data_IF_395902565221
#
_entry.id   IF_395902565221
#
_cell.length_a   1.000
_cell.length_b   1.000
_cell.length_c   1.000
_cell.angle_alpha   90.00
_cell.angle_beta   90.00
_cell.angle_gamma   90.00
#
_symmetry.space_group_name_H-M   'P 1'
#
loop_
_entity.id
_entity.type
_entity.pdbx_description
1 polymer ?
#
# COMPACT_ATOMS: atom_id res chain seq x y z
N UNK A 1 10.24 5.85 -19.18
CA UNK A 1 9.09 6.62 -18.96
C UNK A 1 10.01 7.88 -17.50
N UNK A 2 9.38 8.45 -17.67
CA UNK A 2 9.89 9.72 -16.98
C UNK A 2 8.55 9.58 -15.43
N UNK A 3 9.03 9.90 -13.94
CA UNK A 3 9.08 9.30 -12.78
C UNK A 3 7.56 10.20 -13.12
N UNK A 4 7.49 11.82 -14.24
CA UNK A 4 6.58 12.52 -13.69
C UNK A 4 5.02 11.79 -14.78
N UNK A 5 5.02 11.14 -15.70
CA UNK A 5 4.02 10.47 -16.17
C UNK A 5 3.18 9.48 -15.46
N UNK A 6 3.87 8.75 -14.29
CA UNK A 6 3.25 7.50 -13.52
C UNK A 6 2.43 8.35 -12.65
N UNK A 7 2.82 9.56 -12.06
CA UNK A 7 1.56 10.19 -11.03
C UNK A 7 0.86 11.13 -11.16
N UNK A 8 0.35 10.98 -12.94
CA UNK A 8 -0.38 11.38 -13.80
C UNK A 8 -1.58 10.79 -13.86
N UNK A 9 -0.86 9.53 -14.19
CA UNK A 9 -1.75 8.63 -14.46
C UNK A 9 -2.49 7.68 -12.99
N UNK A 10 -2.00 7.89 -12.00
CA UNK A 10 -3.16 7.72 -10.82
C UNK A 10 -4.32 8.28 -10.79
N UNK A 11 -4.58 9.15 -11.05
CA UNK A 11 -5.80 10.54 -10.74
C UNK A 11 -6.22 10.53 -12.54
N UNK A 12 -5.51 10.54 -13.42
CA UNK A 12 -6.46 11.20 -15.07
C UNK A 12 -7.18 9.79 -15.61
N UNK A 13 -8.21 10.16 -15.89
CA UNK A 13 -9.15 9.07 -16.71
C UNK A 13 -8.38 9.93 -18.58
N UNK A 14 -8.72 8.28 -19.22
CA UNK A 14 -8.39 8.65 -20.40
C UNK A 14 -8.89 9.65 -21.54
N UNK A 15 -7.93 10.01 -22.43
CA UNK A 15 -8.96 10.81 -23.58
C UNK A 15 -8.37 9.88 -24.57
N UNK A 16 -9.58 9.01 -24.84
CA UNK A 16 -9.76 8.24 -26.02
C UNK A 16 -9.02 9.13 -27.33
N UNK A 17 -7.91 9.21 -27.84
CA UNK A 17 -8.00 9.20 -29.40
C UNK A 17 -8.08 8.54 -30.28
N UNK A 18 -8.56 8.74 -30.97
CA UNK A 18 -9.53 7.56 -32.40
C UNK A 18 -8.08 7.52 -33.13
N UNK A 19 -7.46 6.12 -32.56
CA UNK A 19 -6.13 5.50 -33.61
C UNK A 19 -7.42 4.97 -34.88
N UNK A 20 -7.04 4.88 -35.87
CA UNK A 20 -7.61 3.92 -37.38
C UNK A 20 -7.23 2.70 -37.05
N UNK A 21 -8.64 1.72 -37.24
CA UNK A 21 -8.20 0.74 -37.14
C UNK A 21 -7.43 -0.01 -38.79
N UNK A 22 -6.50 -0.87 -38.72
CA UNK A 22 -5.58 -1.27 -39.68
C UNK A 22 -4.21 -0.97 -39.97
N UNK A 23 -3.74 -1.43 -38.96
CA UNK A 23 -2.32 -1.86 -39.19
C UNK A 23 -1.73 -2.98 -38.26
N UNK A 24 -1.50 -4.14 -39.02
CA UNK A 24 -0.74 -5.34 -39.01
C UNK A 24 -0.92 -5.58 -37.14
N UNK A 25 -1.69 -7.02 -37.55
CA UNK A 25 -2.13 -8.39 -36.48
C UNK A 25 -0.49 -8.37 -36.56
N UNK A 26 0.90 -8.39 -36.42
CA UNK A 26 2.00 -9.13 -35.95
C UNK A 26 1.44 -10.15 -34.82
N UNK A 27 1.38 -11.62 -34.79
CA UNK A 27 1.85 -11.67 -33.88
C UNK A 27 2.56 -11.76 -32.60
N UNK A 28 3.04 -10.38 -32.25
CA UNK A 28 3.66 -10.22 -31.32
C UNK A 28 4.17 -11.73 -30.05
N UNK A 29 5.19 -12.58 -29.90
CA UNK A 29 5.30 -13.22 -29.13
C UNK A 29 4.98 -13.12 -27.78
N UNK A 30 4.41 -13.06 -26.57
CA UNK A 30 4.29 -12.79 -25.61
C UNK A 30 5.85 -12.40 -24.94
N UNK A 31 6.39 -11.11 -24.99
CA UNK A 31 7.36 -11.03 -24.38
C UNK A 31 6.97 -11.79 -22.99
N UNK A 32 8.28 -12.47 -23.06
CA UNK A 32 8.31 -13.28 -21.41
C UNK A 32 8.79 -12.14 -20.28
N UNK A 33 7.77 -12.29 -19.07
CA UNK A 33 7.87 -11.38 -18.24
C UNK A 33 9.16 -11.39 -17.52
N UNK A 34 9.78 -10.85 -16.19
CA UNK A 34 10.23 -10.33 -15.29
C UNK A 34 10.48 -11.47 -14.42
N UNK A 35 11.94 -12.76 -14.62
CA UNK A 35 11.06 -13.84 -13.76
C UNK A 35 12.33 -13.71 -12.33
N UNK A 36 12.38 -12.64 -11.98
CA UNK A 36 12.97 -12.16 -10.78
C UNK A 36 12.73 -10.91 -10.20
N UNK A 37 12.71 -10.27 -9.19
CA UNK A 37 12.50 -9.04 -8.86
C UNK A 37 13.73 -8.43 -8.66
N UNK A 38 13.10 -6.56 -9.13
CA UNK A 38 14.22 -6.13 -10.03
C UNK A 38 15.39 -5.30 -8.66
N UNK A 39 14.58 -5.01 -7.86
CA UNK A 39 15.38 -4.30 -6.84
C UNK A 39 15.35 -4.62 -5.31
N UNK A 40 16.03 -5.99 -4.80
CA UNK A 40 16.28 -5.84 -3.20
C UNK A 40 17.05 -4.86 -2.56
N UNK A 41 16.87 -4.20 -1.48
CA UNK A 41 17.46 -3.54 -0.27
C UNK A 41 17.31 -4.68 0.62
N UNK A 42 18.78 -4.98 1.19
CA UNK A 42 18.83 -5.60 2.19
C UNK A 42 19.05 -4.56 3.21
N UNK A 43 18.11 -5.02 4.35
CA UNK A 43 18.55 -3.81 5.91
C UNK A 43 18.72 -4.86 6.99
N UNK A 44 18.77 -4.18 7.80
CA UNK A 44 19.06 -4.94 9.46
C UNK A 44 18.32 -3.61 10.25
N UNK A 45 17.30 -4.21 10.92
CA UNK A 45 16.46 -3.13 12.39
C UNK A 45 16.90 -3.87 13.35
N UNK A 46 17.63 -3.18 14.10
CA UNK A 46 17.58 -3.81 15.83
C UNK A 46 16.20 -3.06 16.39
N UNK A 47 15.77 -4.16 16.70
CA UNK A 47 14.51 -4.26 17.65
C UNK A 47 15.05 -4.96 18.69
N UNK A 48 15.55 -5.71 19.25
CA UNK A 48 15.59 -5.87 20.49
C UNK A 48 14.71 -7.74 20.47
N UNK A 49 15.09 -8.63 19.12
CA UNK A 49 14.30 -9.47 18.74
C UNK A 49 15.17 -10.75 19.83
N UNK A 50 14.51 -11.49 20.43
CA UNK A 50 15.46 -12.70 20.97
C UNK A 50 16.29 -13.94 20.08
N UNK A 51 16.10 -13.96 18.77
CA UNK A 51 16.77 -14.61 17.88
C UNK A 51 16.34 -14.03 16.73
N UNK A 52 17.17 -13.86 15.94
CA UNK A 52 16.91 -13.02 14.25
C UNK A 52 15.65 -13.88 13.66
N UNK A 53 14.57 -12.34 12.86
CA UNK A 53 13.85 -12.77 12.42
C UNK A 53 14.20 -12.06 10.49
N UNK A 54 13.72 -13.01 9.73
CA UNK A 54 14.04 -12.64 8.16
C UNK A 54 12.44 -12.64 7.41
N UNK A 55 12.67 -11.86 6.80
CA UNK A 55 11.30 -11.10 6.39
C UNK A 55 11.38 -11.06 4.87
N UNK A 56 10.83 -10.69 3.71
CA UNK A 56 10.34 -9.97 2.84
C UNK A 56 9.30 -9.02 2.64
N UNK A 57 9.84 -7.47 3.16
CA UNK A 57 8.40 -6.66 2.75
C UNK A 57 8.49 -5.83 1.33
N UNK A 58 6.91 -6.47 1.22
CA UNK A 58 6.41 -5.71 -0.52
C UNK A 58 5.60 -5.20 0.01
N UNK A 59 5.18 -4.26 -0.84
CA UNK A 59 3.96 -3.44 -0.90
C UNK A 59 3.72 -3.13 -2.35
N UNK A 60 2.09 -2.86 -2.72
CA UNK A 60 2.04 -1.74 -3.42
C UNK A 60 1.97 -2.64 -5.00
N UNK A 61 1.18 -4.32 -5.32
CA UNK A 61 1.25 -5.10 -5.87
C UNK A 61 0.43 -5.13 -7.14
N UNK A 62 -0.79 -4.24 -7.39
CA UNK A 62 -1.94 -3.84 -7.45
C UNK A 62 -1.87 -4.87 -8.83
N UNK A 63 -2.60 -6.29 -8.24
CA UNK A 63 -2.90 -7.55 -9.12
C UNK A 63 -4.53 -7.00 -9.78
N UNK A 64 -5.15 -7.01 -11.04
CA UNK A 64 -6.14 -6.56 -11.76
C UNK A 64 -6.58 -7.73 -12.47
N UNK A 65 -6.62 -8.77 -11.60
CA UNK A 65 -7.96 -10.16 -12.44
C UNK A 65 -8.95 -9.78 -12.61
N UNK A 66 -9.66 -10.71 -13.40
CA UNK A 66 -11.61 -10.73 -13.58
C UNK A 66 -11.82 -11.68 -14.12
N UNK A 67 -12.82 -12.11 -13.61
CA UNK A 67 -13.71 -13.46 -14.16
C UNK A 67 -14.90 -13.20 -14.70
N UNK A 68 -15.72 -14.16 -15.40
CA UNK A 68 -17.17 -14.45 -15.94
C UNK A 68 -17.95 -13.86 -14.74
N UNK A 69 -17.81 -13.96 -13.47
CA UNK A 69 -18.50 -13.14 -12.28
C UNK A 69 -18.55 -11.59 -12.43
N UNK A 70 -17.39 -11.05 -12.88
CA UNK A 70 -17.38 -9.23 -12.85
C UNK A 70 -18.26 -9.08 -13.71
N UNK A 71 -18.62 -7.78 -13.39
CA UNK A 71 -18.73 -7.01 -14.66
C UNK A 71 -18.37 -6.33 -16.16
N UNK A 72 -19.13 -5.81 -16.99
CA UNK A 72 -18.50 -5.12 -17.81
C UNK A 72 -17.32 -4.05 -17.74
N UNK A 73 -17.86 -3.05 -16.42
CA UNK A 73 -17.01 -1.96 -16.25
C UNK A 73 -15.94 -2.89 -15.74
N UNK A 74 -16.20 -3.92 -14.90
CA UNK A 74 -14.75 -4.17 -14.77
C UNK A 74 -13.63 -4.82 -15.34
N UNK A 75 -14.43 -5.48 -16.09
CA UNK A 75 -13.32 -6.04 -17.30
C UNK A 75 -12.67 -4.68 -18.11
N UNK A 76 -13.21 -3.75 -18.21
CA UNK A 76 -12.79 -2.41 -19.08
C UNK A 76 -11.51 -1.87 -17.75
N UNK A 77 -12.04 -1.86 -16.56
CA UNK A 77 -11.45 -1.51 -15.77
C UNK A 77 -9.64 -2.34 -15.39
N UNK A 78 -10.12 -4.05 -15.37
CA UNK A 78 -8.83 -4.34 -15.69
C UNK A 78 -7.72 -4.08 -16.98
N UNK A 79 -8.46 -4.41 -17.88
CA UNK A 79 -7.57 -3.85 -19.13
C UNK A 79 -7.05 -2.81 -19.52
N UNK A 80 -7.54 -1.72 -18.86
CA UNK A 80 -7.37 -0.40 -18.66
C UNK A 80 -5.82 -0.40 -17.57
N UNK A 81 -6.12 -0.87 -16.30
CA UNK A 81 -5.30 -1.02 -15.44
C UNK A 81 -3.71 -2.54 -15.64
N UNK A 82 -3.88 -3.19 -16.74
CA UNK A 82 -2.72 -4.14 -16.76
C UNK A 82 -2.24 -3.65 -17.60
N UNK A 83 -2.45 -2.64 -18.84
CA UNK A 83 -1.55 -1.64 -19.31
C UNK A 83 -0.60 -0.44 -18.45
N UNK A 84 -1.32 0.11 -16.96
CA UNK A 84 -0.38 0.00 -16.27
C UNK A 84 0.48 -0.54 -15.06
N UNK A 85 0.20 -1.73 -15.12
CA UNK A 85 1.10 -2.44 -14.44
C UNK A 85 1.26 -4.20 -15.12
N UNK A 86 2.06 -3.96 -16.30
CA UNK A 86 2.00 -5.10 -17.37
C UNK A 86 2.36 -6.07 -16.71
N UNK A 87 3.17 -6.04 -15.46
CA UNK A 87 4.85 -7.06 -14.85
C UNK A 87 3.81 -7.47 -13.25
N UNK A 88 2.52 -6.86 -12.84
CA UNK A 88 2.44 -7.17 -11.31
C UNK A 88 2.45 -8.89 -10.91
N UNK A 89 1.17 -9.37 -11.93
CA UNK A 89 1.63 -10.67 -11.42
C UNK A 89 3.05 -11.65 -11.61
N UNK A 90 4.29 -10.99 -12.43
CA UNK A 90 5.00 -12.10 -12.66
C UNK A 90 6.18 -11.44 -11.84
N UNK A 91 6.17 -9.92 -10.67
CA UNK A 91 6.92 -9.81 -9.83
C UNK A 91 6.18 -10.04 -8.78
N UNK A 92 5.07 -10.82 -8.36
CA UNK A 92 4.63 -11.61 -7.16
C UNK A 92 4.93 -12.71 -6.77
N UNK A 93 4.53 -13.33 -8.06
CA UNK A 93 5.34 -14.54 -8.38
C UNK A 93 6.42 -14.71 -7.79
N UNK A 94 7.76 -13.34 -8.50
CA UNK A 94 9.02 -13.55 -8.20
C UNK A 94 9.33 -13.26 -6.79
N UNK A 95 8.59 -12.77 -6.03
CA UNK A 95 8.52 -12.18 -4.55
C UNK A 95 8.29 -13.50 -3.71
N UNK A 96 7.00 -13.94 -3.87
CA UNK A 96 6.78 -15.11 -3.33
C UNK A 96 7.89 -16.32 -3.64
N UNK A 97 8.34 -17.07 -4.84
CA UNK A 97 9.53 -17.48 -5.05
C UNK A 97 11.10 -17.22 -4.08
N UNK A 98 11.02 -15.60 -4.49
CA UNK A 98 12.61 -15.36 -3.68
C UNK A 98 12.15 -15.50 -1.97
N UNK A 99 11.11 -15.11 -1.56
CA UNK A 99 11.03 -15.75 0.09
C UNK A 99 11.03 -17.59 0.73
N UNK A 100 10.13 -18.12 -0.88
CA UNK A 100 10.37 -19.49 -0.26
C UNK A 100 12.02 -19.99 -0.41
N UNK A 101 12.89 -19.64 -1.29
CA UNK A 101 13.90 -19.30 -1.59
C UNK A 101 14.94 -19.88 -0.73
N UNK A 102 14.94 -18.20 0.17
CA UNK A 102 15.63 -17.85 0.99
C UNK A 102 15.05 -18.16 2.61
N UNK A 103 13.60 -18.90 2.76
CA UNK A 103 13.39 -18.81 4.11
C UNK A 103 12.89 -17.82 4.75
N UNK A 104 12.07 -16.79 4.25
CA UNK A 104 11.66 -15.88 4.50
C UNK A 104 10.21 -15.19 4.90
N UNK A 105 9.66 -14.81 6.24
CA UNK A 105 8.31 -14.43 6.04
C UNK A 105 8.07 -13.53 5.08
N UNK A 106 6.80 -13.72 4.60
CA UNK A 106 6.36 -12.34 4.01
C UNK A 106 5.40 -11.30 4.71
N UNK A 107 6.20 -9.98 4.57
CA UNK A 107 5.52 -8.80 4.98
C UNK A 107 4.80 -7.78 4.00
N UNK A 108 3.90 -8.09 3.82
CA UNK A 108 2.66 -6.82 2.78
C UNK A 108 2.08 -5.76 3.07
N UNK A 109 2.45 -4.59 3.03
CA UNK A 109 1.62 -3.89 3.51
C UNK A 109 1.07 -2.83 2.35
N UNK A 110 -0.29 -3.29 2.13
CA UNK A 110 -1.05 -3.37 1.66
C UNK A 110 -1.19 -2.59 -0.25
N UNK A 111 -2.28 -2.58 -0.91
CA UNK A 111 -2.36 -2.52 -2.01
C UNK A 111 -2.31 -3.60 -2.90
N UNK A 112 -2.40 -4.86 -2.40
CA UNK A 112 -2.45 -6.24 -2.83
C UNK A 112 -3.00 -6.37 -4.48
N UNK A 113 -4.70 -6.01 -4.47
CA UNK A 113 -5.20 -6.02 -5.36
C UNK A 113 -5.13 -4.59 -5.84
N UNK A 114 -5.68 -3.87 -7.14
CA UNK A 114 -5.56 -2.92 -7.48
C UNK A 114 -7.53 -2.22 -7.65
N UNK A 115 -8.37 -3.42 -7.45
CA UNK A 115 -9.48 -3.40 -7.11
C UNK A 115 -10.15 -4.67 -6.79
N UNK A 116 -11.07 -4.03 -6.04
CA UNK A 116 -11.75 -5.51 -5.30
C UNK A 116 -12.94 -6.21 -6.75
N UNK A 117 -12.42 -7.31 -7.39
CA UNK A 117 -12.86 -8.60 -7.73
C UNK A 117 -13.22 -9.90 -7.05
N UNK A 118 -14.19 -11.04 -7.79
CA UNK A 118 -14.10 -12.10 -7.70
C UNK A 118 -12.55 -12.54 -7.49
N UNK A 119 -12.23 -12.34 -8.63
CA UNK A 119 -10.95 -13.13 -9.22
C UNK A 119 -9.57 -12.93 -8.41
N UNK A 120 -9.55 -11.23 -8.40
CA UNK A 120 -8.33 -11.03 -7.42
C UNK A 120 -8.72 -11.61 -5.88
N UNK A 121 -9.79 -11.95 -5.23
CA UNK A 121 -10.13 -11.61 -4.04
C UNK A 121 -9.76 -13.82 -3.58
N UNK A 122 -10.25 -14.45 -4.80
CA UNK A 122 -9.97 -15.61 -4.54
C UNK A 122 -8.47 -15.80 -4.66
N UNK A 123 -7.68 -15.20 -5.46
CA UNK A 123 -6.36 -15.57 -6.01
C UNK A 123 -5.49 -15.17 -4.37
N UNK A 124 -5.95 -14.18 -4.09
CA UNK A 124 -5.24 -13.52 -2.39
C UNK A 124 -5.17 -14.82 -1.66
N UNK A 125 -6.53 -15.10 -1.09
CA UNK A 125 -7.16 -16.05 -0.66
C UNK A 125 -6.15 -17.25 -0.68
N UNK A 126 -6.02 -18.28 -2.20
CA UNK A 126 -4.97 -18.96 -2.44
C UNK A 126 -3.80 -18.63 -2.43
N UNK A 127 -3.12 -17.86 -2.43
CA UNK A 127 -2.24 -17.35 -2.32
C UNK A 127 -1.00 -17.17 -0.83
N UNK A 128 -2.61 -16.24 -0.33
CA UNK A 128 -2.11 -16.43 0.99
C UNK A 128 -2.61 -17.89 2.32
N UNK A 129 -3.13 -18.17 1.82
CA UNK A 129 -3.67 -19.49 2.38
C UNK A 129 -2.17 -20.55 2.33
N UNK A 130 -1.47 -20.16 1.69
CA UNK A 130 0.17 -21.40 1.45
C UNK A 130 1.43 -20.07 1.62
N UNK A 131 1.95 -20.64 2.97
CA UNK A 131 3.08 -19.86 3.14
C UNK A 131 2.88 -19.05 4.59
N UNK A 132 4.01 -18.44 4.84
CA UNK A 132 3.76 -17.56 6.18
C UNK A 132 3.82 -15.78 5.78
N UNK A 133 2.73 -15.52 5.48
CA UNK A 133 2.09 -14.11 5.12
C UNK A 133 1.87 -13.31 6.89
N UNK A 134 1.80 -12.18 6.78
CA UNK A 134 1.26 -11.35 7.34
C UNK A 134 1.03 -9.64 6.72
N UNK A 135 -0.37 -9.57 7.02
CA UNK A 135 -0.55 -7.98 5.96
C UNK A 135 -1.30 -7.05 6.16
N UNK A 136 -1.01 -5.69 6.13
CA UNK A 136 -2.39 -4.85 5.94
C UNK A 136 -2.78 -4.26 4.91
N UNK A 137 -4.15 -3.79 5.44
CA UNK A 137 -4.51 -3.15 4.26
C UNK A 137 -4.49 -1.89 3.70
N UNK A 138 -4.44 -1.99 1.95
CA UNK A 138 -3.93 -0.50 1.39
C UNK A 138 -5.35 0.10 0.75
N UNK A 139 -5.32 1.56 0.44
CA UNK A 139 -6.65 1.50 -0.40
C UNK A 139 -7.32 1.03 -1.52
N UNK A 140 -5.99 0.36 -2.16
CA UNK A 140 -6.95 -0.26 -3.15
C UNK A 140 -7.95 -1.43 -2.60
N UNK A 141 -7.40 -2.20 -1.60
CA UNK A 141 -7.80 -3.23 -1.17
C UNK A 141 -9.25 -3.28 -0.71
N UNK A 142 -10.20 -1.59 -0.85
CA UNK A 142 -11.98 -1.02 -0.75
C UNK A 142 -12.24 -1.11 -1.50
N UNK A 143 -11.40 -0.60 -2.79
CA UNK A 143 -11.80 0.20 -4.55
C UNK A 143 -12.40 -0.67 -5.02
N UNK A 144 -13.98 -0.17 -5.63
CA UNK A 144 -14.98 -0.73 -6.16
C UNK A 144 -14.15 -0.56 -7.34
N UNK A 145 -14.28 0.55 -7.74
CA UNK A 145 -13.85 0.79 -9.18
C UNK A 145 -12.39 2.22 -8.80
N UNK A 146 -11.30 1.95 -9.26
CA UNK A 146 -9.96 3.53 -9.18
C UNK A 146 -10.66 4.39 -9.99
N UNK A 147 -10.70 5.24 -9.24
CA UNK A 147 -10.38 6.52 -9.60
C UNK A 147 -12.00 7.40 -9.13
N UNK A 148 -12.61 6.33 -8.27
CA UNK A 148 -14.31 6.98 -7.59
C UNK A 148 -13.42 8.24 -6.42
N UNK A 149 -14.59 9.39 -6.25
CA UNK A 149 -14.03 10.06 -5.44
C UNK A 149 -14.65 10.29 -3.94
N UNK A 150 -14.88 8.94 -3.71
CA UNK A 150 -15.75 8.72 -2.60
C UNK A 150 -14.97 7.80 -1.94
N UNK A 151 -13.53 7.93 -1.19
CA UNK A 151 -13.03 6.96 -0.64
C UNK A 151 -13.18 7.33 1.09
N UNK A 152 -14.12 6.87 1.52
CA UNK A 152 -15.00 6.91 3.07
C UNK A 152 -14.84 6.02 3.59
N UNK A 153 -15.07 5.72 4.99
CA UNK A 153 -15.62 4.56 5.78
C UNK A 153 -16.85 3.87 5.24
N UNK A 154 -17.45 4.67 4.81
CA UNK A 154 -19.11 4.18 3.99
C UNK A 154 -18.77 3.40 2.99
N UNK A 155 -17.96 3.64 2.03
CA UNK A 155 -17.88 3.20 0.89
C UNK A 155 -16.44 1.99 1.56
N UNK A 156 -15.73 1.87 2.58
CA UNK A 156 -15.09 1.09 2.59
C UNK A 156 -15.53 0.02 3.00
N UNK A 157 -16.85 -0.04 3.46
CA UNK A 157 -17.52 -0.72 4.34
C UNK A 157 -18.51 -1.70 3.43
N UNK A 158 -18.72 -1.22 1.78
CA UNK A 158 -18.76 -1.98 0.82
C UNK A 158 -18.71 -3.78 0.27
N UNK A 159 -17.01 -3.22 0.66
CA UNK A 159 -16.56 -4.04 0.60
C UNK A 159 -15.49 -5.25 1.56
N UNK A 160 -15.59 -4.29 2.67
CA UNK A 160 -14.95 -4.97 3.75
C UNK A 160 -14.65 -6.51 3.81
N UNK A 161 -16.20 -7.01 4.26
CA UNK A 161 -16.45 -8.44 4.44
C UNK A 161 -16.01 -9.07 3.46
N UNK A 162 -15.96 -8.89 2.09
CA UNK A 162 -15.40 -9.87 1.34
C UNK A 162 -14.19 -10.14 0.98
N UNK A 163 -13.59 -8.74 1.49
CA UNK A 163 -12.01 -8.37 1.35
C UNK A 163 -11.14 -9.12 2.63
N UNK A 164 -11.82 -8.95 4.23
CA UNK A 164 -11.32 -9.44 5.31
C UNK A 164 -11.63 -11.04 5.26
N UNK A 165 -12.44 -11.51 4.21
CA UNK A 165 -12.53 -13.38 4.36
C UNK A 165 -11.13 -13.66 3.21
N UNK A 166 -10.47 -12.97 2.40
CA UNK A 166 -8.92 -13.38 1.86
C UNK A 166 -7.71 -12.98 2.57
N UNK A 167 -8.01 -12.31 3.19
CA UNK A 167 -6.94 -12.34 3.75
C UNK A 167 -6.60 -13.16 5.69
N UNK A 168 -5.22 -13.70 5.97
CA UNK A 168 -5.22 -14.67 6.84
C UNK A 168 -5.39 -14.07 8.45
N UNK A 169 -5.11 -12.70 8.39
CA UNK A 169 -5.51 -11.63 9.85
C UNK A 169 -6.21 -10.73 9.26
N UNK A 170 -6.77 -10.41 10.92
CA UNK A 170 -7.60 -8.93 11.09
C UNK A 170 -7.07 -7.69 10.29
N UNK A 171 -7.59 -7.04 8.98
CA UNK A 171 -7.10 -5.92 8.77
C UNK A 171 -7.33 -4.71 9.66
N UNK A 172 -8.05 -4.29 10.65
CA UNK A 172 -8.22 -3.31 11.32
C UNK A 172 -7.27 -3.36 11.73
N UNK A 173 -6.83 -4.03 12.91
CA UNK A 173 -6.00 -4.67 13.60
C UNK A 173 -5.51 -6.15 13.81
N UNK A 174 -4.31 -6.35 14.03
CA UNK A 174 -3.99 -7.52 13.83
C UNK A 174 -2.81 -7.55 14.68
N UNK A 175 -2.39 -8.64 15.55
CA UNK A 175 -0.71 -8.56 15.68
C UNK A 175 -0.21 -10.18 16.30
N UNK A 176 1.06 -10.18 15.86
CA UNK A 176 1.75 -11.48 15.78
C UNK A 176 3.18 -11.00 16.62
N UNK A 177 2.99 -12.04 17.82
CA UNK A 177 4.55 -12.18 18.55
C UNK A 177 5.77 -13.15 18.15
N UNK A 178 6.57 -12.95 17.58
CA UNK A 178 7.56 -13.61 17.04
C UNK A 178 8.65 -13.26 17.58
N UNK A 179 9.78 -14.54 18.39
CA UNK A 179 10.96 -13.90 19.21
C UNK A 179 10.74 -12.60 19.83
N UNK A 180 10.40 -12.74 20.58
CA UNK A 180 10.11 -11.50 21.70
C UNK A 180 9.71 -9.94 20.88
N UNK A 181 9.58 -10.05 19.68
CA UNK A 181 8.92 -9.07 18.83
C UNK A 181 7.57 -8.95 18.11
N UNK A 182 7.11 -8.01 18.43
CA UNK A 182 5.19 -7.76 18.21
C UNK A 182 5.47 -7.06 17.03
N UNK A 183 4.92 -8.00 16.19
CA UNK A 183 4.21 -6.99 14.83
C UNK A 183 2.78 -6.75 14.90
N UNK A 184 2.34 -5.59 14.75
CA UNK A 184 1.43 -5.00 14.82
C UNK A 184 0.72 -4.56 13.09
N UNK A 185 0.25 -4.76 13.14
CA UNK A 185 -0.76 -4.82 11.29
C UNK A 185 -1.90 -3.77 11.57
N UNK A 186 -2.13 -2.51 10.59
CA UNK A 186 -3.43 -1.88 11.38
C UNK A 186 -3.60 -0.97 9.76
N UNK A 187 -4.97 -0.82 9.76
CA UNK A 187 -5.49 -0.10 8.40
C UNK A 187 -5.56 1.49 8.59
N UNK A 188 -4.70 2.09 7.86
CA UNK A 188 -4.45 3.34 7.84
C UNK A 188 -5.34 4.31 6.64
N UNK A 189 -6.39 3.46 5.68
CA UNK A 189 -7.08 4.06 4.91
C UNK A 189 -8.39 4.24 5.25
N UNK A 190 -8.77 5.40 4.97
CA UNK A 190 -8.11 6.58 3.81
C UNK A 190 -7.65 7.88 4.89
N UNK A 191 -6.19 7.54 4.84
CA UNK A 191 -5.53 8.35 6.03
C UNK A 191 -6.03 8.91 7.31
N UNK A 192 -6.75 7.89 7.79
CA UNK A 192 -7.31 7.99 9.35
C UNK A 192 -7.11 6.86 10.05
N UNK A 193 -6.91 6.83 11.46
CA UNK A 193 -7.27 5.85 12.51
C UNK A 193 -8.22 6.45 13.53
N UNK A 194 -8.82 5.33 13.71
CA UNK A 194 -9.64 5.38 14.48
C UNK A 194 -9.72 5.38 16.10
N UNK A 195 -10.64 5.97 16.90
CA UNK A 195 -10.24 5.75 18.28
C UNK A 195 -9.84 4.08 19.05
N UNK A 196 -10.74 3.58 17.63
CA UNK A 196 -11.07 1.94 18.32
C UNK A 196 -10.00 1.32 18.01
N UNK A 197 -9.46 1.43 16.94
CA UNK A 197 -7.76 0.78 16.25
C UNK A 197 -6.86 1.58 17.45
N UNK A 198 -7.09 2.92 17.55
CA UNK A 198 -6.09 3.66 18.35
C UNK A 198 -5.96 2.60 19.88
N UNK A 199 -7.30 2.59 20.73
CA UNK A 199 -7.18 1.78 21.66
C UNK A 199 -6.80 0.36 22.15
N UNK A 200 -6.91 -0.54 20.46
CA UNK A 200 -6.60 -1.60 20.24
C UNK A 200 -4.98 -1.89 19.94
N UNK A 201 -4.43 -0.87 18.97
CA UNK A 201 -2.93 -0.83 19.46
C UNK A 201 -2.56 -0.33 20.62
N UNK A 202 -3.16 0.62 21.37
CA UNK A 202 -2.32 0.83 22.80
C UNK A 202 -2.47 -0.37 23.34
N UNK A 203 -3.44 -1.32 23.35
CA UNK A 203 -3.20 -2.33 24.30
C UNK A 203 -1.95 -3.48 24.00
N UNK A 204 -1.50 -3.24 22.76
CA UNK A 204 -0.38 -4.16 21.69
C UNK A 204 1.07 -3.63 22.53
N UNK A 205 0.69 -2.54 22.75
CA UNK A 205 2.01 -2.07 23.42
C UNK A 205 1.73 -1.70 25.22
N UNK A 206 0.91 -2.28 25.70
CA UNK A 206 1.01 -2.80 27.05
C UNK A 206 1.56 -4.01 27.53
N UNK A 207 1.56 -4.80 25.96
CA UNK A 207 2.52 -6.32 26.50
C UNK A 207 3.97 -5.76 26.68
N UNK A 208 4.64 -4.95 26.53
CA UNK A 208 5.76 -4.34 27.03
C UNK A 208 7.28 -5.11 26.27
N UNK A 209 6.80 -5.67 24.62
CA UNK A 209 7.52 -5.80 23.71
C UNK A 209 7.63 -4.82 22.90
N UNK A 210 9.12 -4.73 22.12
CA UNK A 210 9.45 -3.99 21.22
C UNK A 210 8.21 -4.18 19.74
N UNK A 211 7.97 -3.24 19.18
CA UNK A 211 6.89 -3.34 18.04
C UNK A 211 7.23 -2.71 16.95
N UNK A 212 7.25 -3.53 15.66
CA UNK A 212 7.61 -3.32 14.44
C UNK A 212 6.08 -3.46 13.82
N UNK A 213 5.52 -1.79 13.51
CA UNK A 213 4.36 -1.16 13.01
C UNK A 213 3.97 -1.39 11.83
N UNK A 214 3.06 -2.18 11.01
CA UNK A 214 2.71 -2.28 9.76
C UNK A 214 1.35 -1.58 9.45
N UNK A 215 1.60 -0.66 8.06
CA UNK A 215 0.55 0.45 7.96
C UNK A 215 0.33 0.40 6.39
N UNK A 216 -0.18 0.73 5.56
CA UNK A 216 -0.07 0.84 4.07
C UNK A 216 0.44 2.07 3.67
N UNK A 217 -0.03 3.44 4.22
CA UNK A 217 0.46 5.16 4.15
C UNK A 217 0.94 5.33 4.72
N UNK A 218 2.00 6.22 4.43
CA UNK A 218 3.09 6.31 5.30
C UNK A 218 3.04 7.40 6.73
N UNK A 219 3.11 7.23 7.75
CA UNK A 219 2.70 8.12 8.94
C UNK A 219 3.63 9.68 8.69
N UNK A 220 2.89 10.88 8.78
CA UNK A 220 3.72 12.14 8.48
C UNK A 220 4.97 11.98 9.20
N UNK A 221 5.69 12.33 8.04
CA UNK A 221 7.32 13.30 8.74
C UNK A 221 7.40 13.96 7.65
N UNK A 222 8.61 15.13 8.28
CA UNK A 222 8.35 16.56 7.52
C UNK A 222 9.40 16.32 5.89
N UNK A 223 10.16 15.69 6.38
CA UNK A 223 11.29 15.46 4.83
C UNK A 223 10.59 14.62 3.88
N UNK A 224 9.80 13.07 4.35
CA UNK A 224 9.20 12.66 3.06
C UNK A 224 8.17 13.19 2.69
N UNK A 225 7.43 13.90 3.57
CA UNK A 225 6.27 14.42 3.06
C UNK A 225 6.90 15.33 1.84
N UNK A 226 7.88 16.48 1.96
CA UNK A 226 8.46 17.67 1.00
C UNK A 226 8.67 16.59 0.16
N UNK A 227 9.62 15.55 0.45
CA UNK A 227 10.02 14.55 -0.94
C UNK A 227 8.87 14.59 -2.06
N UNK A 228 7.60 13.77 -1.43
CA UNK A 228 6.74 13.71 -1.99
C UNK A 228 5.73 14.93 -3.30
N UNK A 229 5.63 16.10 -2.28
CA UNK A 229 5.44 17.26 -2.88
C UNK A 229 6.39 18.00 -3.66
N UNK A 230 7.53 17.80 -3.73
CA UNK A 230 9.03 17.89 -4.68
C UNK A 230 8.44 16.88 -6.01
N UNK A 231 7.78 15.79 -5.82
CA UNK A 231 8.09 14.78 -6.62
C UNK A 231 6.56 14.80 -7.62
N UNK A 232 6.15 15.76 -6.77
CA UNK A 232 4.38 15.81 -7.38
C UNK A 232 3.69 17.03 -7.95
N UNK A 233 5.07 17.82 -8.48
CA UNK A 233 4.58 19.71 -8.69
C UNK A 233 4.15 20.55 -7.36
N UNK A 234 4.08 20.00 -5.59
CA UNK A 234 3.38 20.62 -5.15
C UNK A 234 2.13 19.93 -4.57
N UNK A 235 1.56 18.54 -5.14
CA UNK A 235 0.69 17.98 -5.04
C UNK A 235 0.45 16.89 -4.02
N UNK A 236 -0.27 16.99 -2.96
CA UNK A 236 -0.75 16.23 -2.09
C UNK A 236 0.57 15.51 -1.48
N UNK A 237 0.20 15.73 -0.43
CA UNK A 237 1.19 14.85 1.02
C UNK A 237 0.63 13.24 1.03
N UNK A 238 -0.19 12.30 0.35
CA UNK A 238 -0.35 11.28 0.50
C UNK A 238 0.44 10.50 2.02
N UNK A 239 0.21 11.14 3.18
CA UNK A 239 0.89 10.78 4.33
C UNK A 239 -0.55 10.85 6.15
N UNK A 240 -0.49 9.57 5.97
CA UNK A 240 -1.87 9.57 7.49
C UNK A 240 -0.74 11.09 8.38
N UNK A 241 -2.37 11.61 8.20
CA UNK A 241 -1.72 13.19 9.79
C UNK A 241 -0.96 13.92 8.98
N UNK A 242 -0.75 14.04 8.02
CA UNK A 242 -0.29 15.52 7.21
C UNK A 242 -1.11 16.77 7.61
N UNK A 243 -0.03 17.83 7.74
CA UNK A 243 -0.57 18.88 8.09
C UNK A 243 -1.88 19.57 7.09
N UNK A 244 -3.20 20.39 7.31
CA UNK A 244 -3.70 20.62 6.90
C UNK A 244 -3.61 21.86 6.05
N UNK A 245 -2.54 22.62 6.20
CA UNK A 245 -1.83 23.60 5.54
C UNK A 245 -0.97 23.07 4.20
N UNK A 246 -0.75 21.31 4.32
CA UNK A 246 0.24 20.94 2.87
C UNK A 246 -1.10 20.24 2.47
N UNK A 247 -2.12 19.81 3.11
CA UNK A 247 -3.31 18.52 2.25
C UNK A 247 -4.09 20.28 1.58
N UNK A 248 -4.35 21.22 1.69
CA UNK A 248 -5.05 22.52 1.21
C UNK A 248 -4.41 23.17 0.32
N UNK A 249 -2.85 22.67 0.11
CA UNK A 249 -2.43 23.47 -1.36
C UNK A 249 -2.67 22.58 -2.51
N UNK A 250 -3.40 21.74 -3.07
CA UNK A 250 -3.95 21.09 -4.22
C UNK A 250 -4.17 22.14 -5.02
N UNK A 251 -3.15 22.24 -6.08
CA UNK A 251 -3.82 23.09 -7.67
C UNK A 251 -4.77 22.28 -7.63
N UNK A 252 -5.84 22.87 -8.31
CA UNK A 252 -7.11 22.62 -8.78
C UNK A 252 -6.80 22.13 -11.06
N UNK A 253 -6.86 21.05 -11.23
CA UNK A 253 -6.76 21.11 -12.77
C UNK A 253 -8.41 21.65 -13.71
N UNK A 254 -7.96 22.77 -14.01
CA UNK A 254 -9.46 23.55 -14.25
C UNK A 254 -10.34 22.53 -15.54
N UNK A 255 -8.94 21.67 -16.22
CA UNK A 255 -9.98 20.69 -17.58
C UNK A 255 -10.56 19.61 -17.28
N UNK A 256 -10.43 19.12 -15.79
CA UNK A 256 -11.52 18.09 -14.82
C UNK A 256 -12.60 18.93 -14.81
N UNK A 257 -13.45 17.72 -14.77
CA UNK A 257 -14.96 17.75 -13.89
C UNK A 257 -14.66 18.40 -12.46
N UNK A 258 -16.02 18.36 -12.06
CA UNK A 258 -15.68 19.11 -10.62
C UNK A 258 -15.79 18.04 -9.26
N UNK A 259 -15.97 16.58 -9.80
CA UNK A 259 -16.13 15.35 -9.12
C UNK A 259 -14.98 14.75 -9.26
N UNK A 260 -13.98 15.14 -10.46
CA UNK A 260 -12.12 14.86 -10.72
C UNK A 260 -11.25 15.42 -9.67
N UNK A 261 -11.83 17.08 -9.01
CA UNK A 261 -10.73 17.88 -8.65
C UNK A 261 -10.66 17.38 -7.74
N UNK A 262 -8.86 17.71 -7.42
CA UNK A 262 -8.24 16.82 -5.88
C UNK A 262 -8.42 17.67 -4.84
N UNK A 263 -9.11 18.75 -4.87
CA UNK A 263 -9.70 19.34 -3.77
C UNK A 263 -10.55 18.50 -2.36
N UNK A 264 -11.73 17.70 -3.26
CA UNK A 264 -12.31 16.95 -2.91
C UNK A 264 -11.56 15.60 -2.34
N UNK A 265 -10.28 15.06 -2.82
CA UNK A 265 -9.29 14.14 -2.50
C UNK A 265 -8.87 14.80 -1.16
N UNK A 266 -8.22 16.57 -1.18
CA UNK A 266 -7.37 16.60 0.12
C UNK A 266 -8.47 16.78 1.50
N UNK A 267 -9.96 16.97 1.50
CA UNK A 267 -10.96 16.68 2.27
C UNK A 267 -10.69 15.37 2.92
N UNK A 268 -10.54 14.21 1.95
CA UNK A 268 -10.26 12.54 2.45
C UNK A 268 -9.37 12.50 3.02
N UNK A 269 -7.88 13.18 2.86
CA UNK A 269 -6.82 12.93 3.36
C UNK A 269 -6.88 13.39 4.70
N UNK A 270 -7.63 14.71 5.27
CA UNK A 270 -8.05 15.19 6.55
C UNK A 270 -7.65 14.45 7.15
N UNK A 271 -6.38 14.27 8.16
CA UNK A 271 -6.47 13.63 9.43
C UNK A 271 -7.90 14.71 10.45
N UNK A 272 -8.42 12.83 10.86
CA UNK A 272 -9.63 13.60 12.09
C UNK A 272 -8.54 14.00 13.77
N UNK A 273 -9.40 14.17 14.36
CA UNK A 273 -9.06 14.34 16.08
C UNK A 273 -8.20 13.29 16.49
N UNK A 274 -8.82 12.07 16.22
CA UNK A 274 -8.21 10.72 16.36
C UNK A 274 -6.95 10.09 15.88
N UNK A 275 -7.11 10.93 14.65
CA UNK A 275 -5.41 10.17 14.05
C UNK A 275 -4.50 11.05 14.35
N UNK A 276 -4.63 12.49 14.71
CA UNK A 276 -3.86 13.19 15.47
C UNK A 276 -3.42 13.15 16.96
N UNK A 277 -4.34 12.30 17.77
CA UNK A 277 -3.82 12.02 18.97
C UNK A 277 -3.11 10.64 18.93
N UNK A 278 -3.68 9.79 18.06
CA UNK A 278 -2.89 8.35 17.10
C UNK A 278 -1.31 8.66 17.28
N UNK A 279 -1.21 9.70 16.75
CA UNK A 279 0.17 9.91 16.27
C UNK A 279 0.85 11.20 16.73
N UNK A 280 0.44 11.69 17.87
CA UNK A 280 0.89 12.55 18.80
C UNK A 280 1.25 11.33 20.28
N UNK A 281 0.62 10.26 20.38
CA UNK A 281 0.91 9.58 21.90
C UNK A 281 1.71 8.34 20.63
N UNK A 282 1.78 7.95 19.59
CA UNK A 282 2.76 6.86 19.01
C UNK A 282 4.25 7.30 18.74
N UNK A 283 4.01 8.59 19.02
CA UNK A 283 5.67 9.70 18.80
C UNK A 283 6.69 9.42 20.48
N UNK A 284 5.62 9.64 21.42
CA UNK A 284 6.62 9.29 22.43
C UNK A 284 6.59 7.54 22.76
N UNK A 285 6.08 6.69 22.54
CA UNK A 285 6.67 5.02 22.47
C UNK A 285 7.45 4.61 22.36
N UNK A 286 8.62 4.24 23.32
CA UNK A 286 10.23 3.71 23.91
C UNK A 286 9.92 2.73 23.30
N UNK A 287 8.58 1.89 22.40
CA UNK A 287 8.60 0.68 22.13
C UNK A 287 8.59 0.23 20.58
N UNK A 288 8.42 1.46 20.30
CA UNK A 288 8.32 1.35 18.72
C UNK A 288 9.70 1.38 18.02
N UNK A 289 10.21 0.31 17.45
CA UNK A 289 10.99 0.02 16.85
C UNK A 289 11.29 0.49 15.06
N UNK A 290 10.65 0.02 14.51
CA UNK A 290 10.27 0.06 13.24
C UNK A 290 8.62 0.58 12.53
N UNK A 291 8.82 1.32 11.71
CA UNK A 291 6.63 1.47 11.05
C UNK A 291 7.19 0.80 9.25
N UNK A 292 7.01 -0.30 9.01
CA UNK A 292 6.83 -0.59 7.21
C UNK A 292 5.42 -0.07 6.90
N UNK A 293 5.77 0.34 5.83
CA UNK A 293 4.84 1.13 4.38
C UNK A 293 4.73 0.72 3.27
N UNK A 294 4.15 1.15 2.25
CA UNK A 294 3.76 1.82 1.11
C UNK A 294 3.20 2.87 0.55
N UNK A 295 1.94 2.77 -0.26
CA UNK A 295 1.43 3.74 -0.91
C UNK A 295 2.23 4.72 -1.82
N UNK A 296 3.79 5.04 -1.39
CA UNK A 296 4.28 6.02 -2.20
C UNK A 296 5.31 5.70 -3.07
N UNK A 297 5.16 4.12 -3.56
CA UNK A 297 6.13 3.67 -4.72
C UNK A 297 7.08 3.53 -4.70
N UNK A 298 7.84 4.43 -3.74
CA UNK A 298 9.38 4.72 -3.79
C UNK A 298 9.98 3.95 -2.32
N UNK A 299 11.20 3.80 -2.56
CA UNK A 299 12.32 3.36 -0.98
C UNK A 299 12.29 5.08 -0.11
N UNK A 300 11.70 4.84 0.91
CA UNK A 300 11.84 6.01 1.33
C UNK A 300 12.38 5.62 2.75
N UNK A 301 13.71 5.96 3.78
CA UNK A 301 13.08 5.77 4.64
C UNK A 301 13.52 7.36 6.08
N UNK A 302 12.36 7.57 6.98
CA UNK A 302 13.21 8.54 7.60
C UNK A 302 13.13 8.40 9.61
N UNK A 303 13.81 8.99 9.76
CA UNK A 303 13.24 8.94 11.68
C UNK A 303 11.68 9.45 12.16
N UNK A 304 10.79 8.27 12.55
CA UNK A 304 9.58 8.92 12.73
C UNK A 304 9.53 9.33 14.36
N UNK A 305 10.73 8.60 15.43
CA UNK A 305 9.88 8.70 16.70
C UNK A 305 11.74 8.82 17.13
N UNK A 306 12.39 9.27 18.17
CA UNK A 306 13.59 8.97 18.77
C UNK A 306 13.99 7.44 18.94
N UNK A 307 12.98 6.63 18.92
CA UNK A 307 13.50 4.98 18.83
C UNK A 307 13.04 4.55 17.61
N UNK A 308 12.08 5.04 16.60
CA UNK A 308 11.83 4.51 15.27
C UNK A 308 12.26 5.29 13.71
N UNK A 309 12.50 4.21 12.93
CA UNK A 309 12.32 4.72 11.48
C UNK A 309 11.24 3.76 11.21
N UNK A 310 11.04 5.00 10.21
CA UNK A 310 9.89 4.31 9.22
C UNK A 310 10.52 4.13 7.79
N UNK A 311 10.19 2.91 7.16
CA UNK A 311 10.63 2.30 5.92
C UNK A 311 9.22 2.37 4.93
N UNK A 312 9.53 3.22 3.63
CA UNK A 312 8.56 2.99 2.77
C UNK A 312 9.14 1.89 1.71
N UNK A 313 8.44 1.48 1.01
CA UNK A 313 9.42 0.14 -0.19
C UNK A 313 8.65 0.60 -1.28
N UNK A 314 9.59 -0.09 -2.46
CA UNK A 314 9.43 0.54 -3.85
C UNK A 314 8.07 -0.27 -3.93
N UNK A 315 7.35 0.03 -5.21
CA UNK A 315 6.19 -1.05 -5.35
C UNK A 315 6.14 -2.22 -6.03
N UNK A 316 5.99 -3.21 -5.45
CA UNK A 316 5.55 -4.52 -5.58
C UNK A 316 5.88 -4.46 -7.10
N UNK A 317 4.60 -4.17 -8.08
CA UNK A 317 4.52 -4.33 -9.76
C UNK A 317 5.63 -3.56 -10.02
N UNK A 318 6.77 -3.04 -9.82
CA UNK A 318 7.83 -2.77 -10.00
C UNK A 318 8.87 -3.52 -9.74
N UNK A 319 8.66 -4.47 -9.33
CA UNK A 319 9.55 -5.67 -8.49
C UNK A 319 10.73 -4.84 -7.49
N UNK A 320 10.26 -3.80 -6.73
CA UNK A 320 10.13 -3.60 -5.40
C UNK A 320 10.59 -4.57 -4.41
N UNK A 321 11.71 -4.64 -3.58
CA UNK A 321 11.55 -5.15 -1.83
C UNK A 321 12.44 -4.99 -1.19
N UNK A 322 12.49 -4.89 -0.04
CA UNK A 322 13.01 -4.99 1.39
C UNK A 322 13.32 -6.62 1.38
N UNK A 323 14.63 -6.64 2.05
CA UNK A 323 14.99 -7.80 2.99
C UNK A 323 15.35 -7.90 4.14
N UNK A 324 14.59 -7.79 5.11
CA UNK A 324 14.70 -7.10 6.19
C UNK A 324 15.36 -8.65 7.06
N UNK A 325 16.36 -7.81 8.00
CA UNK A 325 16.59 -9.49 9.26
C UNK A 325 16.31 -8.10 10.27
N UNK A 326 15.33 -8.74 11.66
CA UNK A 326 14.79 -8.00 12.74
C UNK A 326 16.44 -8.64 13.47
N UNK A 327 16.88 -7.86 14.35
CA UNK A 327 17.90 -8.51 15.48
C UNK A 327 17.27 -7.66 16.70
#
# INVERSE_FOLDING_TARGET
>A
MKRLEFLQLCGGMLIASQLPDKACARLLEPIAGPTSLRTIKKITIAVGATAPIRALHISDTHLTRVDERDNERKHSLAASRQRVFPWAEHYFDAAIRYARENNLMLLHTGDLQDFVSEANLDFIAEQMGVGDWYASAGNHEFSQYVGEAREDAAYKQQSYHKVQAAYPNDLTVASRVINGVNFVAFDDVYYNVTAEQHAAIKREFEKGLPVVLMCHVPLYTPEHCRSILAGNNGLAGYMTGAPLELTETYQQDPSRPASEQWRNRSVQQRADESTLAFLAWLKEQPLLKAILCGHTHSFYQERFSPTAIQYTVEAGYMGGAYQIEFI
#
